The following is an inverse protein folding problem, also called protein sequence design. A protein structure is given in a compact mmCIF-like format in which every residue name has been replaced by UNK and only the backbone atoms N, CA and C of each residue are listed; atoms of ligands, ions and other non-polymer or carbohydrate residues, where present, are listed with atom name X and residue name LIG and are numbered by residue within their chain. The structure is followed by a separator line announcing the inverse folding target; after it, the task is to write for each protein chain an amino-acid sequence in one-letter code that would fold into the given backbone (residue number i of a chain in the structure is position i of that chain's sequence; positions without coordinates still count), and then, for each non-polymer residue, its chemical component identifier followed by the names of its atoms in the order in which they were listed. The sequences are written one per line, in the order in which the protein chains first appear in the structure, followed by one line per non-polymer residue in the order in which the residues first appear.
data_IF_094324825768
#
_entry.id   IF_094324825768
#
_cell.length_a   1.000
_cell.length_b   1.000
_cell.length_c   1.000
_cell.angle_alpha   90.00
_cell.angle_beta   90.00
_cell.angle_gamma   90.00
#
_symmetry.space_group_name_H-M   'P 1'
#
loop_
_entity.id
_entity.type
_entity.pdbx_description
1 polymer ?
#
# COMPACT_ATOMS: atom_id res chain seq x y z
N UNK A 1 34.40 61.01 24.55
CA UNK A 1 34.40 58.96 24.76
C UNK A 1 32.90 59.10 24.54
N UNK A 2 31.97 60.04 24.39
CA UNK A 2 30.44 59.43 24.70
C UNK A 2 29.75 59.45 22.65
N UNK A 3 30.99 59.67 22.25
CA UNK A 3 30.35 59.89 20.31
C UNK A 3 30.86 58.34 19.69
N UNK A 4 31.90 57.74 20.68
CA UNK A 4 32.56 56.20 20.07
C UNK A 4 31.31 55.42 20.58
N UNK A 5 30.99 55.40 21.84
CA UNK A 5 29.35 54.72 22.28
C UNK A 5 28.21 54.96 21.81
N UNK A 6 28.15 56.33 21.24
CA UNK A 6 26.78 56.16 20.26
C UNK A 6 27.03 55.62 18.77
N UNK A 7 28.23 55.96 17.92
CA UNK A 7 28.73 54.89 16.98
C UNK A 7 28.35 53.72 17.57
N UNK A 8 29.07 53.17 18.56
CA UNK A 8 29.00 51.66 18.61
C UNK A 8 27.65 51.42 18.60
N UNK A 9 26.44 51.85 19.49
CA UNK A 9 25.37 51.69 19.40
C UNK A 9 24.20 51.49 17.92
N UNK A 10 24.85 52.54 17.23
CA UNK A 10 23.96 52.32 16.29
C UNK A 10 24.44 51.37 15.20
N UNK A 11 25.31 51.28 15.26
CA UNK A 11 26.33 50.21 14.59
C UNK A 11 25.78 48.28 15.11
N UNK A 12 25.76 48.66 16.12
CA UNK A 12 25.18 46.88 16.68
C UNK A 12 23.49 47.08 16.08
N UNK A 13 23.02 47.97 16.29
CA UNK A 13 21.31 48.14 15.84
C UNK A 13 21.29 47.53 14.20
N UNK A 14 22.36 48.36 13.18
CA UNK A 14 22.13 48.09 12.13
C UNK A 14 23.03 46.68 11.89
N UNK A 15 23.92 45.92 12.70
CA UNK A 15 24.22 44.31 12.48
C UNK A 15 23.18 43.68 12.79
N UNK A 16 22.25 43.97 13.92
CA UNK A 16 20.92 43.00 14.09
C UNK A 16 19.80 43.24 13.71
N UNK A 17 19.92 44.26 12.68
CA UNK A 17 18.62 44.56 11.63
C UNK A 17 19.04 43.54 10.43
N UNK A 18 20.18 43.96 10.32
CA UNK A 18 20.72 43.01 8.90
C UNK A 18 21.36 41.00 9.23
N UNK A 19 21.37 40.80 10.52
CA UNK A 19 21.44 39.33 10.82
C UNK A 19 19.88 38.89 11.03
N UNK A 20 19.31 39.95 11.46
CA UNK A 20 17.28 39.63 11.43
C UNK A 20 16.91 39.21 9.86
N UNK A 21 17.64 39.83 8.74
CA UNK A 21 16.88 39.87 7.45
C UNK A 21 17.45 38.62 6.86
N UNK A 22 18.95 38.46 7.36
CA UNK A 22 19.92 37.48 6.40
C UNK A 22 18.86 36.00 6.89
N UNK A 23 18.23 36.05 8.29
CA UNK A 23 18.06 34.71 9.12
C UNK A 23 16.26 34.94 8.45
N UNK A 24 15.91 35.91 8.10
CA UNK A 24 14.23 35.79 7.61
C UNK A 24 14.58 35.24 6.26
N UNK A 25 15.68 35.36 5.59
CA UNK A 25 15.50 35.32 3.82
C UNK A 25 16.41 33.54 3.94
N UNK A 26 16.76 33.21 4.65
CA UNK A 26 17.59 31.57 5.19
C UNK A 26 16.00 30.63 5.19
N UNK A 27 15.47 31.17 6.48
CA UNK A 27 14.23 30.82 6.69
C UNK A 27 12.95 30.39 5.76
N UNK A 28 13.03 31.64 4.76
CA UNK A 28 12.23 31.50 3.73
C UNK A 28 12.79 30.65 2.46
N UNK A 29 13.83 30.72 2.23
CA UNK A 29 14.47 29.21 1.16
C UNK A 29 14.60 28.15 2.13
N UNK A 30 14.59 27.96 3.33
CA UNK A 30 14.41 26.39 3.80
C UNK A 30 12.90 26.24 3.58
N UNK A 31 11.99 27.25 3.69
CA UNK A 31 10.04 27.28 3.71
C UNK A 31 10.02 26.79 2.28
N UNK A 32 10.38 27.39 1.18
CA UNK A 32 10.11 27.16 -0.32
C UNK A 32 10.98 26.01 -0.27
N UNK A 33 12.15 25.19 -0.52
CA UNK A 33 12.45 23.99 -0.53
C UNK A 33 11.91 22.77 -0.12
N UNK A 34 11.42 23.53 1.23
CA UNK A 34 10.64 22.02 1.73
C UNK A 34 8.94 22.30 1.28
N UNK A 35 8.64 23.35 0.64
CA UNK A 35 7.22 22.79 -0.16
C UNK A 35 7.16 22.47 -1.32
N UNK A 36 8.60 22.69 -2.28
CA UNK A 36 8.62 22.29 -3.18
C UNK A 36 9.10 20.46 -2.87
N UNK A 37 9.88 19.66 -2.18
CA UNK A 37 9.72 18.64 -1.47
C UNK A 37 8.85 18.07 -1.10
N UNK A 38 7.78 18.75 -0.60
CA UNK A 38 6.31 18.39 -0.90
C UNK A 38 5.41 18.52 -1.25
N UNK A 39 5.47 19.10 -2.55
CA UNK A 39 4.83 19.11 -3.84
C UNK A 39 5.29 17.91 -4.75
N UNK A 40 6.62 17.54 -5.09
CA UNK A 40 7.02 16.09 -5.74
C UNK A 40 6.77 15.23 -4.64
N UNK A 41 6.88 14.95 -3.98
CA UNK A 41 6.05 13.88 -2.82
C UNK A 41 4.49 13.96 -3.40
N UNK A 42 3.83 14.72 -3.30
CA UNK A 42 2.30 14.74 -3.91
C UNK A 42 2.47 14.53 -5.69
N UNK A 43 2.65 14.70 -6.05
CA UNK A 43 3.02 14.14 -7.68
C UNK A 43 2.95 12.67 -7.91
N UNK A 44 4.51 12.26 -6.93
CA UNK A 44 4.99 10.89 -6.55
C UNK A 44 3.54 10.05 -6.31
N UNK A 45 2.86 10.56 -5.05
CA UNK A 45 1.43 9.71 -4.82
C UNK A 45 0.29 9.87 -5.43
N UNK A 46 0.00 10.90 -6.58
CA UNK A 46 -0.56 10.74 -7.61
C UNK A 46 -0.23 9.73 -8.65
N UNK A 47 1.14 9.74 -8.75
CA UNK A 47 1.47 8.80 -10.14
C UNK A 47 1.08 6.96 -9.65
N UNK A 48 1.66 6.63 -8.33
CA UNK A 48 1.32 5.70 -7.88
C UNK A 48 -0.13 5.47 -7.92
N UNK A 49 -0.94 6.55 -6.98
CA UNK A 49 -2.84 6.19 -7.38
C UNK A 49 -2.98 5.67 -8.76
N UNK A 50 -2.59 6.56 -9.98
CA UNK A 50 -2.60 6.24 -11.75
C UNK A 50 -2.20 4.87 -11.29
N UNK A 51 -0.70 4.82 -11.40
CA UNK A 51 -0.53 3.30 -11.49
C UNK A 51 -1.44 2.26 -11.06
N UNK A 52 -1.75 2.04 -9.72
CA UNK A 52 -2.70 1.39 -8.99
C UNK A 52 -4.34 1.44 -9.88
N UNK A 53 -4.87 2.31 -9.99
CA UNK A 53 -5.55 2.67 -10.96
C UNK A 53 -5.77 2.02 -12.11
N UNK A 54 -5.07 2.03 -13.14
CA UNK A 54 -4.67 1.36 -14.57
C UNK A 54 -4.71 -0.01 -14.33
N UNK A 55 -3.79 -0.80 -13.53
CA UNK A 55 -3.31 -2.31 -13.01
C UNK A 55 -4.96 -2.52 -13.51
N UNK A 56 -5.85 -2.12 -12.19
CA UNK A 56 -7.54 -2.70 -12.21
C UNK A 56 -8.13 -2.27 -13.25
N UNK A 57 -8.20 -0.99 -13.96
CA UNK A 57 -9.18 -0.74 -14.90
C UNK A 57 -8.95 -1.65 -16.37
N UNK A 58 -7.76 -2.08 -16.37
CA UNK A 58 -7.53 -2.57 -17.98
C UNK A 58 -7.77 -4.00 -17.79
N UNK A 59 -7.96 -4.35 -16.65
CA UNK A 59 -8.76 -5.94 -16.58
C UNK A 59 -7.79 -7.18 -17.49
N UNK A 60 -6.36 -6.77 -18.00
CA UNK A 60 -5.72 -7.79 -18.43
C UNK A 60 -4.75 -8.58 -17.39
N UNK A 61 -4.86 -8.05 -16.25
CA UNK A 61 -3.75 -9.06 -15.69
C UNK A 61 -5.35 -10.35 -15.04
N UNK A 62 -6.10 -10.10 -14.60
CA UNK A 62 -7.25 -11.16 -14.91
C UNK A 62 -7.71 -11.51 -15.87
N UNK A 63 -6.97 -11.84 -16.67
CA UNK A 63 -7.72 -13.07 -17.95
C UNK A 63 -7.95 -14.27 -17.47
N UNK A 64 -8.77 -14.64 -17.43
CA UNK A 64 -9.35 -16.50 -17.34
C UNK A 64 -8.82 -17.48 -17.66
N UNK A 65 -8.49 -16.52 -19.67
CA UNK A 65 -7.72 -17.68 -20.43
C UNK A 65 -6.10 -17.64 -20.56
N UNK A 66 -5.93 -16.26 -19.64
CA UNK A 66 -4.46 -16.12 -19.75
C UNK A 66 -3.72 -16.79 -18.78
N UNK A 67 -4.29 -18.03 -17.53
CA UNK A 67 -3.92 -18.50 -16.55
C UNK A 67 -4.50 -18.44 -15.34
N UNK A 68 -5.30 -17.38 -15.40
CA UNK A 68 -5.72 -17.39 -14.32
C UNK A 68 -5.12 -17.87 -12.62
N UNK A 69 -5.56 -18.47 -11.82
CA UNK A 69 -4.79 -19.13 -10.96
C UNK A 69 -3.36 -19.74 -11.13
N UNK A 70 -3.29 -19.79 -12.52
CA UNK A 70 -1.71 -20.32 -12.23
C UNK A 70 -0.63 -18.99 -12.18
N UNK A 71 -1.08 -18.00 -12.50
CA UNK A 71 -0.17 -16.67 -12.69
C UNK A 71 -0.10 -15.97 -10.82
N UNK A 72 -0.86 -16.43 -10.08
CA UNK A 72 -1.36 -16.16 -8.66
C UNK A 72 0.26 -15.47 -8.22
N UNK A 73 0.86 -16.18 -8.11
CA UNK A 73 2.44 -15.95 -7.56
C UNK A 73 3.55 -14.80 -8.30
N UNK A 74 2.78 -14.14 -9.53
CA UNK A 74 3.31 -13.05 -10.17
C UNK A 74 2.69 -11.97 -9.68
N UNK A 75 1.20 -11.97 -9.77
CA UNK A 75 0.37 -11.27 -9.38
C UNK A 75 0.78 -10.89 -8.08
N UNK A 76 0.97 -12.00 -7.14
CA UNK A 76 1.25 -11.58 -5.73
C UNK A 76 2.35 -10.71 -5.39
N UNK A 77 3.63 -10.87 -6.73
CA UNK A 77 4.64 -10.01 -5.95
C UNK A 77 4.38 -9.19 -6.55
N UNK A 78 3.64 -8.26 -7.76
CA UNK A 78 3.33 -7.07 -8.33
C UNK A 78 2.43 -6.49 -7.33
N UNK A 79 1.76 -7.12 -6.72
CA UNK A 79 0.71 -6.75 -5.88
C UNK A 79 1.44 -6.10 -3.86
N UNK A 80 2.13 -7.07 -3.77
CA UNK A 80 2.72 -6.59 -2.57
C UNK A 80 4.26 -5.51 -3.38
N UNK A 81 4.60 -5.16 -4.40
CA UNK A 81 5.03 -4.32 -4.59
C UNK A 81 4.64 -2.97 -4.41
N UNK A 82 3.34 -2.87 -4.88
CA UNK A 82 2.50 -1.77 -4.65
C UNK A 82 2.37 -1.32 -3.46
N UNK A 83 1.90 -2.68 -3.02
CA UNK A 83 1.60 -2.13 -0.98
C UNK A 83 2.94 -2.40 -0.09
N UNK A 84 4.44 -2.81 -0.98
CA UNK A 84 5.12 -1.86 -0.33
C UNK A 84 5.51 -0.65 -0.49
N UNK A 85 5.29 0.34 -1.84
CA UNK A 85 5.38 1.72 -1.70
C UNK A 85 4.35 2.13 -1.10
N UNK A 86 3.64 1.89 -1.06
CA UNK A 86 2.10 2.88 -0.02
C UNK A 86 2.75 2.96 1.12
N UNK A 87 3.50 1.85 1.78
CA UNK A 87 4.04 1.59 2.93
C UNK A 87 4.79 2.34 3.45
N UNK A 88 6.16 2.60 2.00
CA UNK A 88 6.95 3.26 2.39
C UNK A 88 6.64 4.73 2.36
N UNK A 89 5.26 5.42 1.07
CA UNK A 89 4.95 6.52 1.32
C UNK A 89 4.16 6.71 2.63
N UNK A 90 3.36 6.07 3.38
CA UNK A 90 3.14 6.53 4.66
C UNK A 90 4.49 6.82 5.94
N UNK A 91 5.35 5.84 5.61
CA UNK A 91 6.20 6.84 6.62
C UNK A 91 6.72 8.14 6.13
N UNK A 92 6.84 8.30 4.38
CA UNK A 92 7.01 9.82 4.20
C UNK A 92 5.80 10.76 4.74
N UNK A 93 4.89 10.54 4.85
CA UNK A 93 3.89 11.21 5.30
C UNK A 93 3.86 11.71 6.56
N UNK A 94 4.44 10.87 7.33
CA UNK A 94 4.52 11.06 9.10
C UNK A 94 6.16 11.84 9.01
N UNK A 95 7.13 11.64 7.88
CA UNK A 95 8.58 12.86 8.14
C UNK A 95 7.90 13.69 7.66
N UNK A 96 7.20 14.44 6.65
CA UNK A 96 6.86 15.35 6.05
C UNK A 96 5.81 15.96 6.99
N UNK A 97 4.74 15.74 7.94
CA UNK A 97 4.16 15.80 9.36
C UNK A 97 4.98 16.36 10.24
N UNK A 98 5.78 15.53 10.62
CA UNK A 98 6.84 16.11 11.42
C UNK A 98 8.06 17.24 11.07
N UNK A 99 8.28 17.66 9.44
CA UNK A 99 8.60 18.50 9.49
C UNK A 99 8.05 19.97 9.44
N UNK A 100 6.77 19.60 8.99
CA UNK A 100 5.46 20.42 8.77
C UNK A 100 5.67 21.41 10.59
N UNK A 101 5.38 20.51 11.37
CA UNK A 101 5.39 20.80 12.73
C UNK A 101 6.62 21.74 13.36
N UNK A 102 7.62 21.18 12.95
CA UNK A 102 8.95 22.01 13.53
C UNK A 102 8.94 23.13 12.44
N UNK A 103 8.19 23.63 11.12
CA UNK A 103 8.33 25.01 10.65
C UNK A 103 7.43 25.48 11.20
N UNK A 104 6.39 25.37 12.12
CA UNK A 104 4.61 25.65 12.20
C UNK A 104 3.40 25.63 11.33
N UNK A 105 3.97 24.81 10.51
CA UNK A 105 2.72 24.65 9.64
C UNK A 105 1.71 23.53 9.98
N UNK A 106 0.80 24.01 9.36
CA UNK A 106 -0.37 22.41 9.78
C UNK A 106 -0.41 21.68 9.37
N UNK A 107 -0.54 19.96 9.79
CA UNK A 107 0.01 18.77 8.89
C UNK A 107 -0.90 19.06 7.76
N UNK A 108 -0.14 17.91 6.83
CA UNK A 108 -0.65 17.51 5.33
C UNK A 108 -1.30 16.30 5.35
N UNK A 109 -2.11 16.96 4.68
CA UNK A 109 -3.44 15.11 4.60
C UNK A 109 -3.37 14.84 3.34
N UNK A 110 -3.12 13.14 2.63
CA UNK A 110 -2.56 12.28 1.67
C UNK A 110 -3.37 12.09 1.27
N UNK A 111 -5.14 12.47 0.73
CA UNK A 111 -6.24 11.34 0.68
C UNK A 111 -6.09 10.21 -0.20
N UNK A 112 -5.29 10.75 -1.24
CA UNK A 112 -4.92 9.94 -2.70
C UNK A 112 -4.48 8.61 -2.49
N UNK A 113 -3.26 8.98 -1.24
CA UNK A 113 -2.93 7.79 -0.99
C UNK A 113 -3.90 6.56 -0.08
N UNK A 114 -4.70 7.05 0.36
CA UNK A 114 -6.04 6.52 1.26
C UNK A 114 -6.85 5.52 0.39
N UNK A 115 -7.29 6.53 -1.11
CA UNK A 115 -7.97 5.93 -2.20
C UNK A 115 -7.22 4.82 -2.55
N UNK A 116 -5.46 5.16 -3.24
CA UNK A 116 -4.51 4.15 -3.83
C UNK A 116 -4.90 2.86 -2.69
N UNK A 117 -4.78 3.26 -1.54
CA UNK A 117 -4.77 1.52 -0.72
C UNK A 117 -5.66 0.90 -0.47
N UNK A 118 -7.33 1.96 -0.68
CA UNK A 118 -8.71 1.12 -0.40
C UNK A 118 -8.87 0.61 -2.37
N UNK A 119 -8.03 0.89 -3.00
CA UNK A 119 -8.42 0.33 -4.70
C UNK A 119 -7.82 -0.66 -4.29
N UNK A 120 -6.13 -1.02 -3.89
CA UNK A 120 -5.49 -2.00 -3.67
C UNK A 120 -5.86 -2.83 -2.57
N UNK A 121 -6.02 -2.49 -1.69
CA UNK A 121 -6.56 -3.82 -0.40
C UNK A 121 -7.46 -5.15 -0.77
N UNK A 122 -8.61 -5.24 -1.56
CA UNK A 122 -9.37 -6.50 -2.07
C UNK A 122 -8.42 -7.32 -3.21
N UNK A 123 -7.41 -6.27 -3.88
CA UNK A 123 -6.45 -7.28 -4.61
C UNK A 123 -5.47 -7.44 -3.98
N UNK A 124 -5.16 -7.49 -3.06
CA UNK A 124 -4.17 -8.00 -2.36
C UNK A 124 -4.45 -9.28 -1.62
N UNK A 125 -5.47 -8.97 -0.74
CA UNK A 125 -6.09 -10.37 -0.91
C UNK A 125 -6.50 -11.01 -1.51
N UNK A 126 -7.16 -10.91 -2.38
CA UNK A 126 -7.54 -11.73 -3.90
C UNK A 126 -6.20 -12.52 -4.00
N UNK A 127 -5.00 -11.64 -4.08
CA UNK A 127 -3.88 -12.33 -5.15
C UNK A 127 -2.90 -13.28 -3.67
N UNK A 128 -2.98 -12.98 -2.57
CA UNK A 128 -2.42 -13.38 -1.37
C UNK A 128 -3.37 -15.08 -0.87
N UNK A 129 -4.67 -14.46 -1.39
CA UNK A 129 -5.81 -16.08 -1.16
C UNK A 129 -5.33 -16.64 -2.34
N UNK A 130 -5.26 -16.51 -3.42
CA UNK A 130 -5.14 -17.54 -4.91
C UNK A 130 -3.56 -17.84 -4.54
N UNK A 131 -2.32 -17.43 -4.19
CA UNK A 131 -1.30 -17.78 -4.11
C UNK A 131 -1.66 -18.76 -3.26
N UNK A 132 -2.14 -18.79 -1.98
CA UNK A 132 -2.10 -19.65 -1.00
C UNK A 132 -3.24 -20.86 -1.70
N UNK A 133 -3.67 -20.46 -2.28
CA UNK A 133 -4.84 -21.69 -2.93
C UNK A 133 -3.88 -22.83 -3.67
N UNK A 134 -3.18 -21.51 -4.49
CA UNK A 134 -2.38 -22.94 -5.48
C UNK A 134 -1.30 -23.46 -4.69
N UNK A 135 -0.47 -22.94 -3.90
CA UNK A 135 0.16 -23.89 -3.00
C UNK A 135 0.06 -25.03 -2.66
N UNK A 136 -1.57 -24.71 -1.71
CA UNK A 136 -2.13 -25.58 -0.97
C UNK A 136 -2.45 -26.72 -1.79
N UNK A 137 -3.88 -26.28 -2.28
CA UNK A 137 -4.21 -27.34 -3.31
C UNK A 137 -3.33 -28.17 -4.02
N UNK A 138 -2.06 -28.24 -4.78
CA UNK A 138 -1.10 -28.71 -5.43
C UNK A 138 -0.12 -29.64 -4.33
N UNK A 139 -0.04 -29.54 -2.76
CA UNK A 139 0.18 -30.18 -2.13
C UNK A 139 -0.99 -31.13 -1.77
N UNK A 140 -2.27 -30.90 -1.28
CA UNK A 140 -3.63 -31.78 -0.49
C UNK A 140 -4.30 -32.60 -2.22
N UNK A 141 -3.67 -32.47 -3.70
CA UNK A 141 -4.17 -33.33 -4.46
C UNK A 141 -2.59 -34.36 -5.07
N UNK A 142 -1.89 -33.77 -4.67
CA UNK A 142 -0.49 -34.40 -5.32
C UNK A 142 0.20 -34.59 -4.26
N UNK A 143 0.78 -34.32 -2.89
CA UNK A 143 1.27 -34.86 -2.06
C UNK A 143 1.06 -35.97 -1.73
N UNK A 144 1.74 -36.74 -0.62
CA UNK A 144 1.78 -37.60 -0.22
C UNK A 144 0.54 -37.35 1.25
N UNK A 145 -0.27 -38.53 0.97
CA UNK A 145 -1.50 -38.42 2.55
C UNK A 145 -0.57 -38.17 3.79
N UNK A 146 -0.22 -39.41 4.05
CA UNK A 146 1.10 -39.23 5.36
C UNK A 146 1.44 -37.44 5.66
N UNK A 147 1.72 -36.89 4.57
CA UNK A 147 2.43 -35.76 5.26
C UNK A 147 1.14 -34.21 5.25
N UNK A 148 0.56 -34.89 5.43
CA UNK A 148 -0.98 -34.14 5.65
C UNK A 148 -1.30 -33.95 7.39
N UNK A 149 -1.56 -32.68 7.64
CA UNK A 149 -2.45 -32.74 9.03
C UNK A 149 -3.44 -31.80 9.13
N UNK A 150 -4.40 -33.09 9.35
CA UNK A 150 -5.77 -33.04 8.78
C UNK A 150 -6.36 -31.21 9.27
N UNK A 151 -6.15 -31.29 10.62
CA UNK A 151 -5.95 -29.93 11.61
C UNK A 151 -5.88 -29.01 10.43
N UNK A 152 -4.81 -29.05 9.88
CA UNK A 152 -4.00 -27.72 9.39
C UNK A 152 -4.58 -27.40 7.73
N UNK A 153 -5.09 -28.91 7.25
CA UNK A 153 -5.53 -28.71 5.85
C UNK A 153 -7.39 -28.04 5.96
N UNK A 154 -7.95 -28.08 7.06
CA UNK A 154 -9.24 -27.88 7.88
C UNK A 154 -9.19 -26.21 7.89
N UNK A 155 -8.28 -25.78 8.57
CA UNK A 155 -7.84 -24.46 9.16
C UNK A 155 -7.55 -23.75 7.93
N UNK A 156 -6.63 -24.04 6.84
CA UNK A 156 -6.60 -23.60 5.83
C UNK A 156 -7.58 -23.25 4.62
N UNK A 157 -7.78 -24.35 4.29
CA UNK A 157 -9.29 -24.59 3.64
C UNK A 157 -10.44 -23.66 4.04
N UNK A 158 -10.74 -23.74 5.28
CA UNK A 158 -12.09 -22.98 5.82
C UNK A 158 -11.76 -21.10 5.76
N UNK A 159 -10.52 -21.42 6.11
CA UNK A 159 -10.32 -19.26 6.29
C UNK A 159 -10.08 -18.95 4.40
N UNK A 160 -9.89 -20.16 3.66
CA UNK A 160 -9.73 -19.35 2.21
C UNK A 160 -10.70 -19.59 1.39
N UNK A 161 -11.50 -20.20 2.11
CA UNK A 161 -13.20 -20.46 1.85
C UNK A 161 -14.23 -19.04 2.04
N UNK A 162 -13.94 -18.99 3.15
CA UNK A 162 -14.36 -17.59 4.00
C UNK A 162 -14.10 -16.48 3.42
N UNK A 163 -12.84 -16.31 3.08
CA UNK A 163 -12.23 -15.07 2.59
C UNK A 163 -12.14 -14.87 1.23
N UNK A 164 -12.38 -16.17 0.11
CA UNK A 164 -12.89 -15.94 -0.96
C UNK A 164 -14.09 -15.47 -1.25
N UNK A 165 -14.81 -15.82 -0.38
CA UNK A 165 -16.09 -15.70 -0.53
C UNK A 165 -17.14 -14.24 -0.73
N UNK A 166 -16.27 -13.67 0.73
CA UNK A 166 -16.15 -12.59 1.37
C UNK A 166 -16.14 -11.45 -0.07
N UNK A 167 -14.35 -11.92 -0.23
CA UNK A 167 -13.90 -11.10 -1.40
C UNK A 167 -14.82 -10.64 -2.50
N UNK A 168 -15.68 -12.17 -2.92
CA UNK A 168 -16.09 -12.45 -4.22
C UNK A 168 -17.90 -11.39 -4.38
N UNK A 169 -17.91 -11.32 -3.25
CA UNK A 169 -19.17 -10.07 -3.07
C UNK A 169 -18.81 -9.09 -2.97
N UNK A 170 -17.53 -7.98 -2.21
CA UNK A 170 -16.90 -6.99 -2.88
C UNK A 170 -16.29 -6.78 -3.83
N UNK A 171 -15.65 -7.43 -4.45
CA UNK A 171 -15.18 -7.50 -5.87
C UNK A 171 -16.32 -7.64 -7.10
N UNK A 172 -17.00 -7.94 -7.00
CA UNK A 172 -18.78 -7.63 -7.96
C UNK A 172 -18.86 -6.74 -8.21
N UNK A 173 -18.79 -5.44 -7.33
CA UNK A 173 -19.11 -4.24 -7.75
C UNK A 173 -17.72 -3.42 -8.38
N UNK A 174 -16.84 -3.82 -7.65
CA UNK A 174 -15.28 -3.12 -8.52
C UNK A 174 -15.30 -3.41 -9.79
N UNK A 175 -14.90 -5.09 -10.20
CA UNK A 175 -14.37 -6.06 -11.22
C UNK A 175 -15.15 -7.48 -11.30
N UNK A 176 -15.86 -7.25 -12.16
CA UNK A 176 -16.30 -8.50 -12.65
C UNK A 176 -14.99 -10.14 -12.82
N UNK A 177 -14.44 -9.66 -13.47
CA UNK A 177 -12.82 -11.04 -13.80
C UNK A 177 -12.62 -11.27 -12.26
N UNK A 178 -11.95 -10.09 -11.88
CA UNK A 178 -11.97 -10.42 -10.25
C UNK A 178 -12.97 -10.96 -9.27
N UNK A 179 -13.97 -10.90 -9.30
CA UNK A 179 -14.99 -11.38 -8.86
C UNK A 179 -15.10 -13.03 -8.98
N UNK A 180 -15.15 -13.33 -10.50
CA UNK A 180 -15.01 -14.83 -11.00
C UNK A 180 -14.22 -15.42 -10.61
N UNK A 181 -13.06 -14.92 -10.33
CA UNK A 181 -11.88 -15.73 -10.11
C UNK A 181 -11.66 -16.23 -8.61
N UNK A 182 -12.16 -15.00 -7.70
CA UNK A 182 -12.51 -15.48 -6.68
C UNK A 182 -13.72 -16.34 -6.05
N UNK A 183 -14.74 -16.40 -6.87
CA UNK A 183 -16.24 -17.31 -7.02
C UNK A 183 -14.88 -18.99 -7.56
N UNK A 184 -14.33 -18.61 -8.77
CA UNK A 184 -13.29 -20.61 -9.08
C UNK A 184 -12.92 -20.36 -7.88
N UNK A 185 -12.36 -19.95 -6.96
CA UNK A 185 -11.41 -20.53 -5.65
C UNK A 185 -12.15 -21.17 -4.88
N UNK A 186 -13.31 -20.04 -4.22
CA UNK A 186 -13.93 -20.12 -3.18
C UNK A 186 -14.87 -21.71 -3.87
N UNK A 187 -15.61 -22.03 -4.91
CA UNK A 187 -16.01 -23.42 -5.48
C UNK A 187 -15.12 -24.56 -5.87
N UNK A 188 -13.88 -24.63 -6.07
CA UNK A 188 -12.90 -25.61 -6.01
C UNK A 188 -12.27 -25.94 -4.38
N UNK A 189 -12.40 -24.85 -3.25
CA UNK A 189 -11.92 -25.01 -2.14
C UNK A 189 -13.17 -26.03 -1.50
N UNK A 190 -14.67 -25.34 -1.96
CA UNK A 190 -15.67 -26.00 -1.25
C UNK A 190 -15.67 -27.23 -1.81
N UNK A 191 -15.29 -27.68 -3.10
CA UNK A 191 -15.36 -29.23 -3.33
C UNK A 191 -14.48 -30.35 -2.60
N UNK A 192 -12.93 -29.19 -2.32
CA UNK A 192 -11.94 -30.29 -1.70
C UNK A 192 -12.66 -30.15 0.03
N UNK A 193 -13.50 -29.54 0.44
CA UNK A 193 -14.07 -30.00 1.89
C UNK A 193 -14.87 -30.95 1.47
N UNK A 194 -15.57 -31.34 0.77
CA UNK A 194 -16.18 -32.51 0.71
C UNK A 194 -15.22 -33.82 0.75
N UNK A 195 -14.22 -33.87 0.93
CA UNK A 195 -12.79 -34.85 1.04
C UNK A 195 -12.33 -34.52 2.55
N UNK A 196 -12.89 -33.52 3.61
CA UNK A 196 -12.03 -33.86 4.66
C UNK A 196 -12.13 -35.11 5.47
N UNK A 197 -13.63 -35.69 5.78
CA UNK A 197 -13.90 -37.16 6.27
C UNK A 197 -12.60 -38.06 5.72
N UNK A 198 -12.05 -37.76 4.45
CA UNK A 198 -11.07 -39.24 4.32
C UNK A 198 -10.02 -39.08 5.22
N UNK A 199 -9.80 -37.17 5.26
CA UNK A 199 -8.69 -36.97 5.67
C UNK A 199 -8.19 -37.31 6.92
N UNK A 200 -9.23 -37.66 8.17
CA UNK A 200 -9.44 -37.59 9.42
C UNK A 200 -9.30 -39.01 9.46
N UNK A 201 -9.30 -39.72 8.76
CA UNK A 201 -9.64 -41.44 8.50
C UNK A 201 -8.11 -41.78 9.05
#
# INVERSE_FOLDING_TARGET
PAGIIFNWALNIRKYLSLARIEQGNDRKALEDQFNDLRNAFVDQVQELHDQVSLLFKEGGYIDPNSGGIKKAGEMKTRVDEYFASIKEYDEKCIEINDEEERLGFAPSTFPTLDEARFILDPYFKLWNAANLFQRSYGKWMKGPVHHLVYEDVVKVGDDLWKQTRTLGKLLAEKSEKAAKLSVEICDMVGDFKQHYDLLSA
#
